data_IF_506434703888
#
_entry.id   IF_506434703888
#
_cell.length_a   1.000
_cell.length_b   1.000
_cell.length_c   1.000
_cell.angle_alpha   90.00
_cell.angle_beta   90.00
_cell.angle_gamma   90.00
#
_symmetry.space_group_name_H-M   'P 1'
#
loop_
_entity.id
_entity.type
_entity.pdbx_description
1 polymer ?
#
# COMPACT_ATOMS: atom_id res chain seq x y z
N UNK A 1 17.47 6.24 -11.65
CA UNK A 1 17.12 5.23 -10.76
C UNK A 1 15.99 4.20 -10.99
N UNK A 2 16.16 2.84 -10.94
CA UNK A 2 15.53 1.76 -11.82
C UNK A 2 14.45 1.58 -10.73
N UNK A 3 12.87 1.52 -11.08
CA UNK A 3 11.70 1.45 -10.28
C UNK A 3 11.01 0.06 -10.65
N UNK A 4 10.90 -0.33 -9.80
CA UNK A 4 10.20 -1.75 -9.94
C UNK A 4 8.48 -1.83 -8.91
N UNK A 5 7.81 -1.33 -10.31
CA UNK A 5 6.42 -1.22 -9.03
C UNK A 5 5.31 -2.41 -9.26
N UNK A 6 4.46 -2.52 -8.58
CA UNK A 6 3.44 -2.93 -7.87
C UNK A 6 2.14 -2.16 -7.87
N UNK A 7 1.28 -1.96 -8.85
CA UNK A 7 0.67 -1.24 -9.08
C UNK A 7 -0.96 -1.48 -8.80
N UNK A 8 -1.20 -2.80 -8.58
CA UNK A 8 -2.37 -3.29 -8.67
C UNK A 8 -2.33 -4.23 -7.36
N UNK A 9 -2.46 -3.90 -6.18
CA UNK A 9 -2.81 -4.96 -4.90
C UNK A 9 -3.87 -5.01 -4.06
N UNK A 10 -4.54 -5.52 -3.60
CA UNK A 10 -6.07 -5.50 -3.03
C UNK A 10 -5.10 -5.52 -1.27
N UNK A 11 -6.12 -4.80 -0.48
CA UNK A 11 -5.78 -5.03 1.03
C UNK A 11 -6.53 -5.88 1.78
N UNK A 12 -6.80 -6.22 2.79
CA UNK A 12 -7.69 -6.54 4.01
C UNK A 12 -9.18 -6.67 3.68
N UNK A 13 -9.52 -5.29 2.92
CA UNK A 13 -10.95 -5.29 3.03
C UNK A 13 -11.45 -5.84 1.56
N UNK A 14 -10.69 -6.44 0.38
CA UNK A 14 -11.20 -6.97 -0.27
C UNK A 14 -11.76 -8.17 -0.14
N UNK A 15 -12.52 -8.90 -0.61
CA UNK A 15 -13.26 -10.35 -0.67
C UNK A 15 -11.90 -11.18 -0.91
N UNK A 16 -11.80 -12.57 -0.30
CA UNK A 16 -10.64 -13.30 -0.91
C UNK A 16 -9.10 -13.17 -0.80
N UNK A 17 -9.08 -11.89 -0.02
CA UNK A 17 -7.36 -11.89 0.56
C UNK A 17 -7.21 -11.97 1.78
N UNK A 18 -5.64 -12.42 2.19
CA UNK A 18 -5.36 -11.99 3.18
C UNK A 18 -6.40 -11.11 4.38
N UNK A 19 -6.19 -11.56 6.00
CA UNK A 19 -6.30 -10.26 6.67
C UNK A 19 -5.12 -9.79 7.18
N UNK A 20 -4.41 -9.82 6.73
CA UNK A 20 -2.40 -9.52 7.13
C UNK A 20 -2.62 -8.42 5.97
N UNK A 21 -3.13 -8.46 5.13
CA UNK A 21 -3.17 -7.42 4.44
C UNK A 21 -3.22 -5.85 3.98
N UNK A 22 -2.40 -5.25 5.53
CA UNK A 22 -2.37 -3.86 6.08
C UNK A 22 -1.24 -3.12 5.54
N UNK A 23 -1.57 -1.78 5.08
CA UNK A 23 -0.16 -1.11 5.37
C UNK A 23 1.66 -1.42 5.42
N UNK A 24 1.55 -1.79 6.93
CA UNK A 24 2.68 -1.97 7.16
C UNK A 24 3.14 -3.12 6.61
N UNK A 25 2.30 -4.17 6.66
CA UNK A 25 3.06 -5.85 6.11
C UNK A 25 2.93 -5.49 4.41
N UNK A 26 2.38 -4.74 3.34
CA UNK A 26 2.35 -4.61 2.39
C UNK A 26 3.92 -3.86 2.09
N UNK A 27 3.98 -2.85 2.91
CA UNK A 27 5.51 -2.14 2.97
C UNK A 27 6.56 -3.23 3.50
N UNK A 28 6.50 -3.82 4.36
CA UNK A 28 7.68 -5.16 4.72
C UNK A 28 7.92 -5.67 4.09
N UNK A 29 7.23 -6.57 3.22
CA UNK A 29 7.00 -7.60 1.95
C UNK A 29 7.26 -6.63 0.79
N UNK A 30 6.87 -6.01 0.34
CA UNK A 30 7.73 -5.09 -0.87
C UNK A 30 9.05 -4.92 -1.19
N UNK A 31 9.25 -4.29 0.54
CA UNK A 31 10.53 -4.08 0.66
C UNK A 31 12.09 -5.74 0.17
N UNK A 32 11.09 -6.38 1.25
CA UNK A 32 11.50 -7.67 0.89
C UNK A 32 11.58 -8.52 -0.37
N UNK A 33 11.07 -7.89 -1.50
CA UNK A 33 10.96 -8.40 -2.61
C UNK A 33 11.57 -7.86 -3.68
N UNK A 34 11.98 -6.48 -3.26
CA UNK A 34 12.61 -5.25 -4.41
C UNK A 34 11.91 -5.02 -4.79
N UNK A 35 10.48 -4.62 -4.26
CA UNK A 35 9.49 -3.18 -5.36
C UNK A 35 10.24 -2.36 -4.67
N UNK A 36 10.06 -1.53 -5.43
CA UNK A 36 10.49 -0.02 -4.76
C UNK A 36 9.20 1.15 -4.97
N UNK A 37 8.00 0.81 -5.31
CA UNK A 37 6.96 1.34 -5.21
C UNK A 37 5.86 0.67 -5.52
N UNK A 38 4.47 0.78 -4.59
CA UNK A 38 3.42 -0.10 -4.67
C UNK A 38 2.38 0.60 -4.58
N UNK A 39 1.32 0.69 -5.12
CA UNK A 39 -0.08 0.93 -5.31
C UNK A 39 -0.71 0.88 -3.98
N UNK A 40 -1.72 2.01 -3.45
CA UNK A 40 -2.17 1.71 -1.92
C UNK A 40 -3.16 0.33 -2.16
N UNK A 41 -3.73 0.14 -2.98
CA UNK A 41 -4.78 -0.64 -3.52
C UNK A 41 -6.33 -0.04 -2.42
N UNK A 42 -7.38 -0.49 -3.01
CA UNK A 42 -8.38 -0.53 -2.81
C UNK A 42 -9.11 1.02 -1.62
N UNK A 43 -8.44 2.44 -2.44
CA UNK A 43 -8.40 3.29 -2.15
C UNK A 43 -9.71 4.17 -1.57
N UNK A 44 -10.76 3.63 -2.39
CA UNK A 44 -11.93 3.88 -2.21
C UNK A 44 -12.84 3.72 -1.03
N UNK A 45 -11.90 2.28 -0.19
CA UNK A 45 -12.60 1.75 0.83
C UNK A 45 -12.33 2.68 1.69
N UNK A 46 -13.36 3.26 3.10
CA UNK A 46 -13.15 4.26 3.81
C UNK A 46 -12.20 3.82 4.53
N UNK A 47 -12.74 2.73 5.27
CA UNK A 47 -11.61 2.45 6.54
C UNK A 47 -10.35 2.10 6.00
N UNK A 48 -9.66 1.93 4.50
CA UNK A 48 -8.53 1.73 4.10
C UNK A 48 -8.12 3.27 3.97
N UNK A 49 -8.66 3.93 3.32
CA UNK A 49 -8.58 5.42 3.02
C UNK A 49 -8.08 6.28 4.32
N UNK A 50 -8.52 5.39 4.93
CA UNK A 50 -8.50 6.54 6.94
C UNK A 50 -6.84 5.93 7.36
N UNK A 51 -6.70 4.73 7.04
CA UNK A 51 -5.54 3.96 7.13
C UNK A 51 -4.23 4.73 6.11
N UNK A 52 -4.44 4.74 5.24
CA UNK A 52 -3.44 5.50 4.50
C UNK A 52 -3.30 7.12 5.01
N UNK A 53 -4.57 7.91 5.18
CA UNK A 53 -3.77 9.23 5.97
C UNK A 53 -3.15 9.20 6.94
N UNK A 54 -4.07 8.45 7.74
CA UNK A 54 -3.05 8.10 9.88
C UNK A 54 -1.85 7.41 9.30
N UNK A 55 -1.51 6.58 8.57
CA UNK A 55 -0.24 5.83 8.37
C UNK A 55 0.70 6.33 7.76
N UNK A 56 0.23 6.88 6.81
CA UNK A 56 1.71 7.28 5.35
C UNK A 56 1.57 8.66 5.80
N UNK A 57 2.97 8.64 5.42
CA UNK A 57 3.67 10.64 5.23
C UNK A 57 3.50 11.09 3.80
N UNK A 58 2.74 11.73 3.34
CA UNK A 58 2.98 12.26 2.11
C UNK A 58 4.07 13.05 1.44
N UNK A 59 4.31 12.79 0.66
CA UNK A 59 5.90 13.16 0.20
C UNK A 59 5.25 13.88 -1.20
N UNK A 60 4.83 13.86 -2.08
CA UNK A 60 4.14 14.56 -3.64
C UNK A 60 2.92 14.37 -4.03
N UNK A 61 2.15 14.68 -4.70
CA UNK A 61 0.64 14.47 -5.09
C UNK A 61 0.81 13.18 -5.52
N UNK A 62 -0.10 12.22 -4.95
CA UNK A 62 -0.57 10.85 -4.77
C UNK A 62 0.80 9.95 -4.23
N UNK A 63 1.52 10.89 -3.83
CA UNK A 63 2.95 9.73 -3.33
C UNK A 63 3.44 9.89 -2.07
N UNK A 64 3.16 8.92 -1.32
CA UNK A 64 3.31 8.55 0.00
C UNK A 64 4.84 7.90 0.37
N UNK A 65 5.07 7.93 1.75
CA UNK A 65 6.19 7.13 2.28
C UNK A 65 5.32 6.24 3.64
N UNK A 66 5.94 5.25 3.83
CA UNK A 66 5.98 3.85 5.01
C UNK A 66 7.66 4.06 5.27
#
# INVERSE_FOLDING_TARGET
>A
MRIIADLHIHTRYSRATSKEMTLPTIAHWAKRKGITLVGTGDFTHPQHLKAIEEELVPAEDGLFLF
#
